data_IF_990354445627
#
_entry.id   IF_990354445627
#
_cell.length_a   1.000
_cell.length_b   1.000
_cell.length_c   1.000
_cell.angle_alpha   90.00
_cell.angle_beta   90.00
_cell.angle_gamma   90.00
#
_symmetry.space_group_name_H-M   'P 1'
#
loop_
_entity.id
_entity.type
_entity.pdbx_description
1 polymer ?
#
# COMPACT_ATOMS: atom_id res chain seq x y z
N UNK A 1 -11.11 33.01 19.61
CA UNK A 1 -12.03 33.63 18.96
C UNK A 1 -11.46 34.33 17.93
N UNK A 2 -11.49 33.84 16.63
CA UNK A 2 -11.78 34.88 15.58
C UNK A 2 -12.79 33.66 14.20
N UNK A 3 -13.73 35.02 14.03
CA UNK A 3 -14.76 34.50 13.35
C UNK A 3 -14.09 34.97 12.06
N UNK A 4 -14.55 33.86 10.67
CA UNK A 4 -14.61 34.26 9.26
C UNK A 4 -15.67 34.12 8.77
N UNK A 5 -16.71 34.77 7.72
CA UNK A 5 -17.66 34.46 7.39
C UNK A 5 -17.34 33.91 5.85
N UNK A 6 -19.02 32.92 5.64
CA UNK A 6 -19.11 32.76 4.48
C UNK A 6 -20.25 33.59 4.02
N UNK A 7 -19.80 34.43 2.86
CA UNK A 7 -20.55 34.68 2.08
C UNK A 7 -20.54 34.12 0.71
N UNK A 8 -21.77 33.50 0.51
CA UNK A 8 -22.29 32.43 -0.13
C UNK A 8 -22.85 33.59 -1.61
N UNK A 9 -21.85 33.71 -2.66
CA UNK A 9 -22.22 34.84 -3.81
C UNK A 9 -22.51 33.32 -4.87
N UNK A 10 -23.75 33.31 -5.27
CA UNK A 10 -23.81 32.24 -6.25
C UNK A 10 -23.71 32.69 -7.78
N UNK A 11 -24.13 31.55 -8.70
CA UNK A 11 -23.75 31.90 -9.68
C UNK A 11 -22.98 32.48 -11.00
N UNK A 12 -21.80 31.89 -10.89
CA UNK A 12 -20.71 31.25 -12.29
C UNK A 12 -20.56 29.97 -11.87
N UNK A 13 -20.77 29.10 -12.48
CA UNK A 13 -19.74 27.41 -12.09
C UNK A 13 -18.80 27.63 -13.20
N UNK A 14 -17.50 28.35 -12.84
CA UNK A 14 -16.03 28.02 -12.96
C UNK A 14 -15.43 28.07 -11.84
N UNK A 15 -15.56 27.21 -10.82
CA UNK A 15 -14.62 27.13 -9.47
C UNK A 15 -13.06 26.65 -9.97
N UNK A 16 -12.53 27.75 -10.98
CA UNK A 16 -10.98 28.08 -10.74
C UNK A 16 -10.26 28.17 -9.54
N UNK A 17 -9.28 26.57 -9.50
CA UNK A 17 -8.70 26.17 -8.26
C UNK A 17 -7.89 27.75 -8.16
N UNK A 18 -8.26 28.37 -6.92
CA UNK A 18 -6.53 29.41 -7.14
C UNK A 18 -5.75 28.63 -6.28
N UNK A 19 -4.15 29.25 -7.11
CA UNK A 19 -2.75 28.58 -6.70
C UNK A 19 -2.58 29.04 -5.44
N UNK A 20 -2.53 27.49 -4.42
CA UNK A 20 -2.06 27.89 -3.17
C UNK A 20 -1.87 27.01 -2.25
N UNK A 21 -2.79 25.88 -2.35
CA UNK A 21 -2.82 24.62 -1.65
C UNK A 21 -1.91 24.02 -2.25
N UNK A 22 -0.97 23.88 -2.08
CA UNK A 22 0.48 22.43 -1.89
C UNK A 22 -0.41 21.31 -2.21
N UNK A 23 -0.32 20.13 -3.04
CA UNK A 23 -0.71 19.09 -2.97
C UNK A 23 0.07 18.50 -1.75
N UNK A 24 -0.67 17.53 -1.23
CA UNK A 24 -0.27 17.45 0.47
C UNK A 24 1.01 16.33 -0.53
N UNK A 25 1.73 16.49 -0.26
CA UNK A 25 3.17 15.63 -0.69
C UNK A 25 2.82 14.23 -0.38
N UNK A 26 3.08 13.74 -1.68
CA UNK A 26 2.57 12.10 -2.03
C UNK A 26 3.38 11.36 -0.74
N UNK A 27 2.13 10.60 -0.14
CA UNK A 27 2.49 9.86 0.79
C UNK A 27 3.77 8.65 0.28
N UNK A 28 4.62 9.04 0.53
CA UNK A 28 5.53 8.04 -0.31
C UNK A 28 6.00 6.70 0.86
N UNK A 29 5.55 5.63 0.46
CA UNK A 29 5.97 4.50 1.08
C UNK A 29 7.29 3.47 1.29
N UNK A 30 8.30 4.49 2.68
CA UNK A 30 9.06 4.10 2.60
C UNK A 30 9.04 2.44 3.26
N UNK A 31 9.62 1.63 2.12
CA UNK A 31 9.34 -0.52 2.73
C UNK A 31 10.86 -0.30 3.51
N UNK A 32 10.84 -0.64 4.47
CA UNK A 32 11.68 -1.31 5.80
C UNK A 32 12.74 -2.14 4.77
N UNK A 33 13.83 -1.85 5.48
CA UNK A 33 15.05 -3.14 4.84
C UNK A 33 14.35 -4.59 6.12
N UNK A 34 13.76 -5.70 5.09
CA UNK A 34 13.71 -6.95 6.17
C UNK A 34 14.67 -8.01 6.19
N UNK A 35 15.05 -8.08 7.16
CA UNK A 35 15.95 -9.32 7.36
C UNK A 35 15.76 -10.73 6.33
N UNK A 36 16.63 -11.55 5.89
CA UNK A 36 16.64 -12.82 5.66
C UNK A 36 15.98 -13.59 6.41
N UNK A 37 14.46 -13.95 5.92
CA UNK A 37 13.47 -15.44 6.76
C UNK A 37 12.46 -14.61 7.75
N UNK A 38 12.32 -13.37 7.16
CA UNK A 38 11.34 -12.34 7.76
C UNK A 38 10.43 -11.68 7.06
N UNK A 39 9.29 -11.58 7.70
CA UNK A 39 8.32 -11.06 6.58
C UNK A 39 7.80 -9.52 7.21
N UNK A 40 7.26 -8.17 6.43
CA UNK A 40 6.83 -7.32 6.59
C UNK A 40 5.72 -7.50 6.60
N UNK A 41 4.62 -7.58 7.86
CA UNK A 41 2.94 -7.47 8.19
C UNK A 41 2.48 -6.05 8.19
N UNK A 42 1.46 -5.72 6.81
CA UNK A 42 0.70 -4.78 7.07
C UNK A 42 -0.91 -4.99 7.12
N UNK A 43 -1.36 -4.63 8.29
CA UNK A 43 -2.86 -4.78 8.31
C UNK A 43 -3.40 -3.79 7.06
N UNK A 44 -5.11 -4.50 6.35
CA UNK A 44 -5.70 -3.32 5.26
C UNK A 44 -6.21 -2.08 5.88
N UNK A 45 -6.34 -2.18 7.48
CA UNK A 45 -7.13 -0.92 8.16
C UNK A 45 -5.99 -0.04 8.70
N UNK A 46 -5.12 0.77 7.66
CA UNK A 46 -3.61 1.24 7.97
C UNK A 46 -3.62 1.90 9.11
N UNK A 47 -4.69 2.37 9.92
CA UNK A 47 -4.95 3.84 11.16
C UNK A 47 -5.51 2.87 12.20
N UNK A 48 -6.16 1.60 12.86
CA UNK A 48 -6.28 1.05 13.43
C UNK A 48 -5.87 -0.40 13.15
N UNK A 49 -4.48 -0.78 13.04
CA UNK A 49 -3.81 -1.74 13.17
C UNK A 49 -2.35 -1.52 13.68
N UNK A 50 -2.42 -2.23 14.63
CA UNK A 50 -0.81 -2.54 15.04
C UNK A 50 -0.47 -3.84 14.52
N UNK A 51 0.91 -3.52 13.77
CA UNK A 51 1.49 -4.42 12.66
C UNK A 51 2.75 -3.88 12.65
N UNK A 52 3.36 -4.33 11.33
CA UNK A 52 4.80 -4.36 11.60
C UNK A 52 5.89 -2.67 11.81
N UNK A 53 4.89 -2.26 11.21
CA UNK A 53 4.87 -0.62 11.47
C UNK A 53 5.05 -0.07 13.06
N UNK A 54 4.97 -0.93 13.81
CA UNK A 54 5.07 -0.53 15.37
C UNK A 54 6.10 -1.75 16.01
N UNK A 55 5.99 -3.07 15.53
CA UNK A 55 6.79 -3.97 16.41
C UNK A 55 7.88 -4.47 15.52
N UNK A 56 8.41 -4.08 14.35
CA UNK A 56 8.78 -4.46 13.29
C UNK A 56 9.02 -5.88 12.36
N UNK A 57 10.07 -6.16 12.09
CA UNK A 57 9.42 -7.66 10.74
C UNK A 57 9.61 -8.77 11.95
N UNK A 58 8.89 -9.95 11.16
CA UNK A 58 8.66 -11.55 12.07
C UNK A 58 9.24 -12.08 11.35
N UNK A 59 9.36 -13.01 12.14
CA UNK A 59 10.16 -14.36 11.34
C UNK A 59 9.33 -15.18 10.53
N UNK A 60 9.48 -15.41 9.54
CA UNK A 60 8.25 -16.46 9.29
C UNK A 60 7.95 -17.54 9.46
N UNK A 61 8.73 -18.43 10.49
CA UNK A 61 8.58 -19.33 11.39
C UNK A 61 7.27 -19.40 12.01
N UNK A 62 6.67 -18.06 12.51
CA UNK A 62 6.00 -17.97 13.20
C UNK A 62 4.46 -17.82 12.17
N UNK A 63 4.79 -18.43 11.05
CA UNK A 63 3.11 -17.62 10.17
C UNK A 63 2.76 -19.04 10.31
N UNK A 64 1.47 -19.61 10.81
CA UNK A 64 0.49 -20.66 11.02
C UNK A 64 -0.40 -21.19 9.34
N UNK A 65 -0.36 -19.88 8.67
CA UNK A 65 -1.14 -20.45 7.61
C UNK A 65 -1.61 -19.18 6.36
N UNK A 66 -1.74 -19.09 5.34
CA UNK A 66 -2.21 -17.80 4.55
C UNK A 66 -4.18 -18.44 4.56
N UNK A 67 -4.71 -17.22 4.38
CA UNK A 67 -6.16 -16.81 3.95
C UNK A 67 -6.17 -17.28 2.40
N UNK A 68 -6.77 -18.11 2.37
CA UNK A 68 -7.11 -18.05 0.48
C UNK A 68 -8.46 -18.72 0.49
N UNK A 69 -9.54 -18.18 1.28
CA UNK A 69 -11.01 -17.98 0.95
C UNK A 69 -11.69 -17.47 1.65
N UNK A 70 -12.92 -16.25 1.41
CA UNK A 70 -13.81 -15.74 1.84
C UNK A 70 -14.85 -16.49 2.55
N UNK A 71 -15.79 -17.16 3.05
CA UNK A 71 -16.61 -17.49 3.63
C UNK A 71 -17.46 -16.72 3.86
N UNK A 72 -17.71 -16.03 4.26
CA UNK A 72 -18.71 -14.89 4.72
C UNK A 72 -18.88 -13.48 4.13
N UNK A 73 -19.82 -12.77 3.98
CA UNK A 73 -21.17 -13.13 3.23
C UNK A 73 -21.28 -14.05 2.26
N UNK A 74 -22.28 -14.92 2.41
CA UNK A 74 -22.18 -15.72 1.28
C UNK A 74 -22.68 -15.52 0.01
N UNK A 75 -22.94 -14.54 -0.19
CA UNK A 75 -23.12 -13.72 -1.60
C UNK A 75 -21.69 -13.41 -1.74
N UNK A 76 -20.14 -13.87 -1.66
CA UNK A 76 -19.66 -13.20 -1.79
C UNK A 76 -18.55 -13.81 -1.41
N UNK A 77 -18.73 -15.22 -1.32
CA UNK A 77 -18.07 -16.47 -1.48
C UNK A 77 -17.09 -16.95 -2.39
N UNK A 78 -15.76 -16.89 -2.17
CA UNK A 78 -14.66 -17.27 -3.12
C UNK A 78 -13.32 -17.49 -3.04
N UNK A 79 -12.50 -17.95 -3.43
CA UNK A 79 -11.33 -17.81 -3.64
C UNK A 79 -10.63 -16.39 -3.82
N UNK A 80 -9.34 -16.09 -2.36
CA UNK A 80 -8.50 -14.85 -2.60
C UNK A 80 -7.68 -15.10 -3.97
N UNK A 81 -7.87 -14.02 -4.51
CA UNK A 81 -6.78 -14.18 -6.12
C UNK A 81 -5.85 -13.41 -5.53
N UNK A 82 -4.77 -14.26 -5.61
CA UNK A 82 -3.30 -13.70 -6.07
C UNK A 82 -2.49 -13.28 -6.60
N UNK A 83 -3.31 -12.98 -7.83
CA UNK A 83 -2.85 -13.02 -9.23
C UNK A 83 -1.89 -11.07 -9.32
N UNK A 84 -2.54 -10.52 -8.67
CA UNK A 84 -2.29 -8.87 -9.10
C UNK A 84 -0.64 -8.83 -8.82
N UNK A 85 0.48 -10.00 -9.03
CA UNK A 85 1.77 -9.15 -8.94
C UNK A 85 1.62 -8.14 -10.24
N UNK A 86 2.30 -7.12 -10.13
CA UNK A 86 2.55 -5.81 -11.23
C UNK A 86 3.53 -6.97 -11.88
N UNK A 87 3.00 -7.16 -13.27
CA UNK A 87 4.44 -7.75 -14.30
C UNK A 87 5.29 -6.46 -14.11
N UNK A 88 6.14 -7.05 -14.43
CA UNK A 88 7.74 -6.24 -14.11
C UNK A 88 7.19 -5.19 -15.45
N UNK A 89 7.35 -4.01 -15.85
CA UNK A 89 6.86 -3.29 -17.31
C UNK A 89 7.83 -3.89 -18.53
N UNK A 90 7.41 -4.35 -19.63
CA UNK A 90 7.73 -5.31 -20.39
C UNK A 90 9.31 -4.94 -20.94
N UNK A 91 10.05 -4.05 -20.39
CA UNK A 91 11.17 -3.87 -21.16
C UNK A 91 12.80 -4.42 -20.42
N UNK A 92 12.08 -4.73 -19.10
CA UNK A 92 13.29 -5.29 -18.45
C UNK A 92 13.79 -6.37 -19.19
N UNK A 93 14.69 -6.23 -20.90
CA UNK A 93 14.78 -7.33 -21.69
C UNK A 93 16.36 -8.01 -21.17
N UNK A 94 16.10 -9.19 -21.03
CA UNK A 94 17.69 -9.76 -20.37
C UNK A 94 19.00 -9.86 -21.21
N UNK A 95 19.69 -8.94 -20.25
CA UNK A 95 21.28 -9.38 -21.06
C UNK A 95 21.49 -9.81 -19.43
N UNK A 96 22.12 -10.81 -19.57
CA UNK A 96 22.12 -11.77 -18.64
C UNK A 96 23.40 -12.09 -17.40
N UNK A 97 22.77 -11.97 -16.60
CA UNK A 97 23.56 -11.73 -15.10
C UNK A 97 23.81 -13.01 -14.83
N UNK A 98 24.94 -14.31 -15.39
CA UNK A 98 25.13 -15.41 -14.65
C UNK A 98 25.76 -15.07 -13.60
N UNK A 99 25.39 -15.82 -12.83
CA UNK A 99 25.80 -16.13 -11.55
C UNK A 99 27.17 -16.88 -11.07
N UNK A 100 28.15 -16.38 -11.36
CA UNK A 100 28.99 -17.91 -11.27
C UNK A 100 29.45 -17.96 -9.22
N UNK A 101 29.35 -19.23 -8.86
CA UNK A 101 29.55 -19.73 -7.94
C UNK A 101 31.16 -19.72 -7.92
N UNK A 102 31.56 -18.90 -7.39
CA UNK A 102 33.39 -19.06 -6.59
C UNK A 102 33.15 -19.50 -5.81
N UNK A 103 34.37 -20.94 -4.92
CA UNK A 103 34.28 -21.49 -3.95
C UNK A 103 35.38 -20.93 -3.08
#
# INVERSE_FOLDING_TARGET
MAVEEMTVDDDRGQSRWRTGQQRPKSCQRVFPEVPKGHVWLEGDNHHNSTDSRNFGSVPAGLIRGRAVFRVWPLSELGMLDSSSSPSPPASASSSGQKWEVDQ
#
